data_IF_250721827285
#
_entry.id   IF_250721827285
#
_cell.length_a   1.000
_cell.length_b   1.000
_cell.length_c   1.000
_cell.angle_alpha   90.00
_cell.angle_beta   90.00
_cell.angle_gamma   90.00
#
_symmetry.space_group_name_H-M   'P 1'
#
loop_
_entity.id
_entity.type
_entity.pdbx_description
1 polymer ?
#
# COMPACT_ATOMS: atom_id res chain seq x y z
N UNK A 1 -5.17 26.23 8.68
CA UNK A 1 -4.86 26.36 7.10
C UNK A 1 -4.61 24.92 6.81
N UNK A 2 -5.75 24.68 6.04
CA UNK A 2 -5.47 23.35 5.29
C UNK A 2 -3.81 23.36 4.46
N UNK A 3 -3.18 21.71 4.96
CA UNK A 3 -1.84 21.59 5.04
C UNK A 3 -1.60 20.90 3.99
N UNK A 4 -0.26 20.98 3.14
CA UNK A 4 -0.30 19.56 2.30
C UNK A 4 0.95 18.66 3.31
N UNK A 5 -0.25 17.99 3.79
CA UNK A 5 0.59 16.97 5.01
C UNK A 5 -0.13 15.88 4.71
N UNK A 6 -1.27 15.24 4.03
CA UNK A 6 -1.36 13.99 3.81
C UNK A 6 -1.13 12.63 3.64
N UNK A 7 0.05 12.67 2.91
CA UNK A 7 1.12 12.42 2.30
C UNK A 7 2.44 11.92 3.64
N UNK A 8 2.49 13.35 4.30
CA UNK A 8 3.41 13.49 5.20
C UNK A 8 3.38 12.24 6.86
N UNK A 9 1.62 12.74 6.67
CA UNK A 9 0.85 11.71 7.89
C UNK A 9 0.62 10.50 7.54
N UNK A 10 0.70 9.81 6.57
CA UNK A 10 0.81 8.51 6.20
C UNK A 10 2.58 8.50 6.14
N UNK A 11 3.51 8.95 5.67
CA UNK A 11 4.45 8.57 5.60
C UNK A 11 4.91 8.39 7.34
N UNK A 12 4.58 9.58 8.01
CA UNK A 12 4.90 9.20 9.69
C UNK A 12 3.98 7.81 10.41
N UNK A 13 2.84 7.78 9.62
CA UNK A 13 2.35 6.44 9.99
C UNK A 13 3.11 5.48 10.31
N UNK A 14 3.20 5.05 8.53
CA UNK A 14 4.30 3.88 8.01
C UNK A 14 5.23 3.76 9.06
N UNK A 15 6.35 4.87 9.21
CA UNK A 15 7.41 4.97 10.07
C UNK A 15 7.12 4.09 11.25
N UNK A 16 6.45 4.54 12.17
CA UNK A 16 5.87 4.24 13.66
C UNK A 16 5.43 2.93 13.48
N UNK A 17 4.59 2.65 12.48
CA UNK A 17 4.36 0.89 12.22
C UNK A 17 4.90 -0.18 11.90
N UNK A 18 6.03 0.41 11.56
CA UNK A 18 7.11 -0.35 10.49
C UNK A 18 6.88 -0.85 9.16
N UNK A 19 6.23 -0.17 8.82
CA UNK A 19 5.75 -0.05 7.17
C UNK A 19 6.40 0.84 6.28
N UNK A 20 6.82 -0.09 5.38
CA UNK A 20 7.79 0.63 4.11
C UNK A 20 6.54 1.38 3.41
N UNK A 21 7.37 2.43 3.09
CA UNK A 21 6.31 3.72 2.59
C UNK A 21 6.95 4.24 1.19
N UNK A 22 6.32 4.17 0.46
CA UNK A 22 6.76 4.57 -1.22
C UNK A 22 5.92 5.74 -1.61
N UNK A 23 6.53 6.61 -1.56
CA UNK A 23 5.95 8.17 -2.11
C UNK A 23 6.20 8.01 -3.05
N UNK A 24 5.17 7.99 -4.05
CA UNK A 24 5.08 8.18 -5.83
C UNK A 24 4.78 8.76 -6.49
N UNK A 25 5.07 9.32 -7.57
CA UNK A 25 4.70 10.15 -8.65
C UNK A 25 3.59 9.02 -9.38
N UNK A 26 3.99 8.05 -10.21
CA UNK A 26 4.10 7.24 -10.57
C UNK A 26 3.96 5.62 -10.43
N UNK A 27 2.68 4.62 -11.16
CA UNK A 27 3.30 3.06 -10.98
C UNK A 27 4.71 2.70 -11.28
N UNK A 28 5.22 3.42 -12.30
CA UNK A 28 6.29 2.89 -12.87
C UNK A 28 7.45 3.13 -12.10
N UNK A 29 7.11 4.18 -11.24
CA UNK A 29 8.12 4.79 -10.27
C UNK A 29 8.34 3.48 -9.12
N UNK A 30 6.91 3.35 -8.68
CA UNK A 30 7.11 2.43 -7.63
C UNK A 30 7.58 0.80 -8.03
N UNK A 31 7.74 0.31 -9.17
CA UNK A 31 8.02 -0.91 -9.55
C UNK A 31 9.83 -0.31 -9.51
N UNK A 32 10.70 0.69 -9.81
CA UNK A 32 11.79 0.60 -9.96
C UNK A 32 12.44 1.18 -8.55
N UNK A 33 11.18 1.49 -7.24
CA UNK A 33 11.92 1.79 -6.07
C UNK A 33 11.76 -0.01 -5.34
N UNK A 34 10.38 -0.66 -5.82
CA UNK A 34 10.90 -1.80 -5.06
C UNK A 34 11.71 -2.81 -5.85
N UNK A 35 12.15 -2.92 -6.81
CA UNK A 35 13.45 -3.40 -7.29
C UNK A 35 14.73 -3.18 -6.98
N UNK A 36 15.03 -2.06 -6.35
CA UNK A 36 15.96 -1.19 -5.49
C UNK A 36 16.16 -1.76 -4.48
N UNK A 37 15.43 -2.21 -3.37
CA UNK A 37 15.19 -2.61 -2.19
C UNK A 37 15.30 -3.91 -1.78
N UNK A 38 15.82 -4.19 -1.07
CA UNK A 38 15.64 -5.47 -0.33
C UNK A 38 14.55 -5.47 0.82
N UNK A 39 14.07 -6.41 0.92
CA UNK A 39 12.85 -6.54 1.84
C UNK A 39 12.74 -7.92 2.17
N UNK A 40 12.07 -7.96 3.57
CA UNK A 40 12.33 -9.23 4.47
C UNK A 40 10.54 -10.25 3.67
N UNK A 41 11.10 -10.72 4.38
CA UNK A 41 9.82 -11.84 4.69
C UNK A 41 8.95 -11.08 5.57
N UNK A 42 7.16 -11.08 4.96
CA UNK A 42 6.38 -10.42 5.92
C UNK A 42 6.40 -8.83 5.93
N UNK A 43 7.44 -8.32 5.55
CA UNK A 43 7.64 -6.62 5.75
C UNK A 43 6.39 -6.43 4.50
N UNK A 44 5.84 -5.01 5.36
CA UNK A 44 4.65 -4.14 4.66
C UNK A 44 4.87 -3.60 3.78
N UNK A 45 4.38 -2.88 2.66
CA UNK A 45 5.04 -2.17 1.64
C UNK A 45 3.47 -1.18 1.43
N UNK A 46 3.51 0.06 1.48
CA UNK A 46 2.73 1.10 1.44
C UNK A 46 2.80 2.20 0.48
N UNK A 47 2.23 2.26 -0.89
CA UNK A 47 2.03 3.41 -1.82
C UNK A 47 1.27 4.21 -1.94
N UNK A 48 1.54 5.54 -2.47
CA UNK A 48 0.45 6.39 -2.23
C UNK A 48 0.71 7.51 -3.73
N UNK A 49 -0.29 7.64 -4.49
CA UNK A 49 -0.01 7.92 -5.70
C UNK A 49 -1.31 9.07 -5.75
N UNK A 50 -1.37 10.15 -5.39
CA UNK A 50 -2.06 10.99 -5.33
C UNK A 50 -1.90 12.73 -6.03
N UNK A 51 -2.87 12.89 -6.48
CA UNK A 51 -3.21 14.56 -7.42
C UNK A 51 -3.60 15.14 -6.23
N UNK A 52 -3.55 16.18 -5.68
CA UNK A 52 -3.97 17.32 -5.12
C UNK A 52 -4.93 17.79 -5.95
N UNK A 53 -5.77 18.25 -5.51
CA UNK A 53 -6.99 18.83 -6.24
C UNK A 53 -7.12 20.30 -5.85
N UNK A 54 -7.26 21.32 -6.03
CA UNK A 54 -7.71 22.38 -5.43
C UNK A 54 -8.85 22.91 -5.60
N UNK A 55 -9.38 23.21 -4.61
CA UNK A 55 -10.84 23.56 -4.66
C UNK A 55 -11.00 24.99 -4.39
N UNK A 56 -11.86 25.82 -5.10
CA UNK A 56 -11.50 27.52 -5.31
C UNK A 56 -13.02 28.12 -5.02
N UNK A 57 -13.62 28.58 -4.62
CA UNK A 57 -15.09 29.54 -4.59
C UNK A 57 -14.28 30.84 -4.12
N UNK A 58 -14.87 31.97 -5.69
CA UNK A 58 -14.33 33.21 -5.74
C UNK A 58 -13.25 33.91 -5.13
N UNK A 59 -12.58 32.61 -5.97
CA UNK A 59 -10.75 32.94 -6.24
C UNK A 59 -10.12 32.62 -4.98
N UNK A 60 -11.27 31.98 -3.74
CA UNK A 60 -10.34 31.91 -2.53
C UNK A 60 -10.62 29.89 -2.35
N UNK A 61 -8.93 29.41 -1.79
CA UNK A 61 -8.64 27.82 -1.93
C UNK A 61 -9.99 28.15 -0.72
N UNK A 62 -11.13 27.06 -0.89
CA UNK A 62 -11.93 26.12 0.28
C UNK A 62 -11.36 24.93 0.86
N UNK A 63 -11.06 24.33 -0.57
CA UNK A 63 -10.53 22.73 0.23
C UNK A 63 -9.45 22.37 -1.15
N UNK A 64 -8.55 21.72 -0.23
CA UNK A 64 -7.41 20.59 -0.96
C UNK A 64 -7.78 19.08 -0.63
N UNK A 65 -8.23 18.38 -1.84
CA UNK A 65 -8.72 17.10 -1.92
C UNK A 65 -7.71 16.43 -2.58
N UNK A 66 -7.30 15.12 -1.84
CA UNK A 66 -6.49 14.31 -2.54
C UNK A 66 -7.30 12.83 -3.16
N UNK A 67 -6.91 12.90 -4.70
CA UNK A 67 -7.10 11.78 -5.32
C UNK A 67 -6.42 11.01 -6.08
N UNK A 68 -6.54 9.77 -5.49
CA UNK A 68 -5.49 8.57 -6.71
C UNK A 68 -5.77 7.81 -5.73
N UNK A 69 -4.42 6.44 -5.78
CA UNK A 69 -4.68 5.37 -5.53
C UNK A 69 -3.49 5.00 -4.21
N UNK A 70 -3.86 4.77 -2.98
CA UNK A 70 -3.39 4.11 -2.13
C UNK A 70 -2.90 2.55 -2.42
N UNK A 71 -2.18 1.83 -2.02
CA UNK A 71 -2.09 0.39 -1.62
C UNK A 71 -0.78 0.07 -0.92
N UNK A 72 -1.25 -1.02 -0.15
CA UNK A 72 -0.66 -2.14 0.83
C UNK A 72 -0.63 -3.22 0.37
N UNK A 73 0.57 -3.44 0.43
CA UNK A 73 1.24 -5.22 0.14
C UNK A 73 1.91 -5.98 1.19
N UNK A 74 2.46 -6.96 1.02
CA UNK A 74 2.66 -7.67 1.87
C UNK A 74 3.83 -8.41 0.92
N UNK A 75 5.68 -8.51 1.22
CA UNK A 75 6.10 -9.62 0.62
C UNK A 75 6.40 -11.00 1.08
N UNK A 76 5.45 -12.21 0.58
CA UNK A 76 5.43 -13.16 0.78
C UNK A 76 6.64 -14.28 0.20
N UNK A 77 7.55 -14.49 0.67
CA UNK A 77 8.45 -15.44 0.14
C UNK A 77 9.17 -16.17 1.57
N UNK A 78 8.98 -17.48 1.92
CA UNK A 78 9.13 -18.57 2.06
C UNK A 78 10.88 -18.27 3.10
N UNK A 79 11.18 -18.57 4.38
CA UNK A 79 12.49 -19.20 4.51
C UNK A 79 13.06 -19.47 3.58
N UNK A 80 14.35 -19.27 3.92
CA UNK A 80 15.51 -19.62 2.80
C UNK A 80 15.80 -21.42 3.14
N UNK A 81 15.24 -21.95 2.40
CA UNK A 81 15.71 -23.85 2.89
C UNK A 81 17.12 -23.98 1.60
N UNK A 82 18.27 -24.23 3.14
CA UNK A 82 18.86 -25.14 2.12
C UNK A 82 19.22 -26.57 2.06
N UNK A 83 18.82 -26.41 0.40
CA UNK A 83 18.83 -28.10 -0.35
C UNK A 83 19.72 -28.85 0.23
N UNK A 84 19.64 -30.03 0.26
CA UNK A 84 20.83 -31.40 0.14
C UNK A 84 21.99 -30.69 -0.34
N UNK A 85 22.57 -29.88 -1.11
CA UNK A 85 23.28 -29.41 -2.10
C UNK A 85 24.00 -28.56 -1.28
N UNK A 86 23.77 -27.91 -0.53
CA UNK A 86 24.19 -26.71 -0.01
C UNK A 86 23.79 -25.26 -0.69
N UNK A 87 22.88 -25.32 -1.42
CA UNK A 87 22.34 -24.00 -2.35
C UNK A 87 20.75 -23.52 -1.78
N UNK A 88 20.78 -22.24 -1.09
CA UNK A 88 19.24 -21.57 -0.80
C UNK A 88 18.09 -21.56 -1.96
N UNK A 89 16.88 -22.61 -1.59
CA UNK A 89 15.78 -22.24 -2.30
C UNK A 89 15.16 -21.44 -1.72
N UNK A 90 14.20 -20.56 -2.08
CA UNK A 90 13.41 -20.01 -1.71
C UNK A 90 11.82 -20.48 -2.02
N UNK A 91 11.24 -21.34 -0.89
CA UNK A 91 9.72 -21.80 -1.25
C UNK A 91 8.70 -20.70 -1.30
N UNK A 92 8.40 -20.25 -2.02
CA UNK A 92 7.46 -19.29 -2.57
C UNK A 92 5.86 -19.57 -1.62
N UNK A 93 5.57 -18.87 -0.61
CA UNK A 93 4.43 -19.21 0.42
C UNK A 93 2.76 -18.84 -0.88
N UNK A 94 3.42 -18.56 -2.24
CA UNK A 94 2.32 -18.22 -3.53
C UNK A 94 2.97 -19.37 -4.02
N UNK A 95 1.99 -20.71 -3.47
CA UNK A 95 2.12 -21.96 -4.39
C UNK A 95 1.15 -21.73 -5.55
N UNK A 96 1.74 -22.34 -6.67
CA UNK A 96 0.55 -22.05 -8.11
C UNK A 96 -0.88 -23.00 -7.74
N UNK A 97 -0.25 -23.83 -6.88
CA UNK A 97 -1.83 -24.45 -6.26
C UNK A 97 -3.18 -23.52 -5.45
N UNK A 98 -2.50 -22.35 -5.01
CA UNK A 98 -3.18 -21.96 -4.22
C UNK A 98 -4.33 -21.66 -5.34
N UNK A 99 -5.90 -21.78 -4.19
CA UNK A 99 -6.90 -21.07 -5.25
C UNK A 99 -7.41 -19.72 -4.61
N UNK A 100 -7.62 -18.96 -5.55
CA UNK A 100 -7.93 -17.46 -5.69
C UNK A 100 -8.83 -17.44 -3.76
N UNK A 101 -9.91 -17.70 -3.48
CA UNK A 101 -10.67 -17.62 -2.35
C UNK A 101 -9.53 -18.05 -0.62
N UNK A 102 -8.64 -19.60 -0.85
CA UNK A 102 -7.52 -19.64 0.03
C UNK A 102 -6.80 -18.27 0.43
N UNK A 103 -6.41 -17.80 -1.00
CA UNK A 103 -5.19 -16.32 -1.54
C UNK A 103 -6.38 -15.20 -0.39
N UNK A 104 -7.52 -15.40 -1.07
CA UNK A 104 -8.57 -14.28 -0.65
C UNK A 104 -8.33 -14.23 1.36
N UNK A 105 -8.56 -15.22 1.64
CA UNK A 105 -8.86 -15.54 3.05
C UNK A 105 -7.69 -15.54 3.66
N UNK A 106 -6.47 -16.05 3.50
CA UNK A 106 -4.89 -16.00 4.06
C UNK A 106 -4.51 -14.50 4.24
N UNK A 107 -4.81 -14.04 3.27
CA UNK A 107 -3.68 -12.83 2.72
C UNK A 107 -4.12 -11.45 2.38
N UNK A 108 -5.77 -11.38 1.34
CA UNK A 108 -5.93 -10.01 0.63
C UNK A 108 -6.92 -9.30 1.75
N UNK A 109 -7.52 -10.62 2.70
CA UNK A 109 -8.79 -10.24 3.23
C UNK A 109 -7.81 -9.18 5.00
N UNK A 110 -6.49 -9.98 4.61
CA UNK A 110 -6.10 -9.07 6.08
C UNK A 110 -5.13 -7.75 5.38
N UNK A 111 -4.87 -7.97 4.59
CA UNK A 111 -4.20 -6.83 3.71
C UNK A 111 -5.86 -5.56 3.83
N UNK A 112 -6.87 -5.90 3.07
CA UNK A 112 -7.90 -5.08 3.07
C UNK A 112 -8.42 -4.20 4.43
N UNK A 113 -8.43 -5.13 5.13
CA UNK A 113 -8.84 -4.90 6.55
C UNK A 113 -7.88 -4.25 7.09
N UNK A 114 -6.59 -4.22 7.15
CA UNK A 114 -5.49 -3.64 7.87
C UNK A 114 -5.08 -2.04 6.70
N UNK A 115 -5.20 -2.11 5.36
CA UNK A 115 -5.49 -0.77 4.63
C UNK A 115 -6.86 -0.05 5.11
N UNK A 116 -7.66 -0.72 5.80
CA UNK A 116 -8.92 0.28 5.84
C UNK A 116 -8.83 0.86 7.52
N UNK A 117 -7.94 0.26 8.07
CA UNK A 117 -7.54 0.48 9.58
C UNK A 117 -6.85 1.72 9.95
N UNK A 118 -5.59 1.42 8.85
CA UNK A 118 -4.96 2.91 8.48
C UNK A 118 -5.52 4.01 8.02
N UNK A 119 -6.44 3.55 6.78
CA UNK A 119 -7.18 4.52 6.63
C UNK A 119 -8.08 5.41 7.70
N UNK A 120 -8.76 4.65 8.47
CA UNK A 120 -9.51 5.15 9.31
C UNK A 120 -8.96 5.93 10.53
N UNK A 121 -7.68 5.18 10.97
CA UNK A 121 -6.89 6.33 11.68
C UNK A 121 -6.85 7.22 11.34
N UNK A 122 -5.62 7.47 9.95
CA UNK A 122 -5.20 8.85 9.89
C UNK A 122 -6.51 10.17 9.74
N UNK A 123 -7.56 9.44 8.94
CA UNK A 123 -8.79 10.49 8.96
C UNK A 123 -8.87 10.78 10.19
N UNK A 124 -9.14 10.15 11.02
CA UNK A 124 -9.85 10.70 12.52
C UNK A 124 -9.20 11.57 13.00
N UNK A 125 -7.56 11.03 13.25
CA UNK A 125 -6.89 11.65 13.88
C UNK A 125 -6.65 13.34 12.90
N UNK A 126 -6.50 13.11 11.82
CA UNK A 126 -6.41 14.63 11.46
C UNK A 126 -7.33 15.47 10.67
N UNK A 127 -8.42 14.33 11.05
CA UNK A 127 -9.81 15.08 10.94
C UNK A 127 -10.03 15.51 9.08
N UNK A 128 -9.80 14.44 8.51
CA UNK A 128 -9.78 14.33 7.49
C UNK A 128 -11.22 13.31 6.83
N UNK A 129 -11.99 13.70 5.78
CA UNK A 129 -12.88 12.84 5.24
C UNK A 129 -12.68 12.19 4.09
N UNK A 130 -12.55 10.92 4.15
CA UNK A 130 -12.82 9.61 3.21
C UNK A 130 -14.18 10.20 2.73
N UNK A 131 -13.95 10.33 1.25
CA UNK A 131 -15.08 10.51 0.17
C UNK A 131 -15.50 9.01 -0.35
N UNK A 132 -14.99 8.80 -0.67
CA UNK A 132 -15.00 7.65 -1.44
C UNK A 132 -13.57 6.32 -1.53
N UNK A 133 -13.64 5.16 -1.39
CA UNK A 133 -12.51 4.25 -1.13
C UNK A 133 -13.28 3.21 -1.99
N UNK A 134 -12.79 2.66 -2.71
CA UNK A 134 -13.07 1.66 -3.90
C UNK A 134 -12.12 0.56 -4.13
N UNK A 135 -11.80 -0.19 -3.32
CA UNK A 135 -11.05 -1.31 -3.12
C UNK A 135 -10.81 -2.67 -4.30
N UNK A 136 -9.91 -2.83 -4.76
CA UNK A 136 -9.14 -3.49 -5.66
C UNK A 136 -8.37 -4.59 -5.18
N UNK A 137 -8.72 -6.08 -5.19
CA UNK A 137 -8.21 -7.26 -4.32
C UNK A 137 -7.20 -7.46 -5.78
N UNK A 138 -6.34 -6.46 -6.49
CA UNK A 138 -6.01 -6.89 -7.44
C UNK A 138 -4.48 -7.86 -6.90
N UNK A 139 -4.00 -8.97 -7.84
CA UNK A 139 -3.03 -9.92 -7.30
C UNK A 139 -1.75 -9.64 -8.49
N UNK A 140 -0.25 -9.21 -7.68
CA UNK A 140 0.60 -9.66 -8.44
C UNK A 140 0.85 -8.15 -9.45
N UNK A 141 0.67 -6.99 -9.06
CA UNK A 141 1.07 -6.15 -10.13
C UNK A 141 2.20 -5.06 -10.31
N UNK A 142 2.96 -6.06 -9.59
CA UNK A 142 4.40 -5.09 -9.27
C UNK A 142 5.64 -6.30 -9.23
N UNK A 143 6.70 -6.38 -9.67
CA UNK A 143 7.21 -7.42 -10.44
C UNK A 143 8.42 -8.20 -8.84
N UNK A 144 7.68 -8.05 -7.79
CA UNK A 144 8.00 -8.17 -6.51
C UNK A 144 6.96 -8.85 -6.39
N UNK A 145 7.31 -10.48 -5.53
CA UNK A 145 6.58 -11.23 -5.33
C UNK A 145 5.62 -11.28 -4.05
N UNK A 146 4.92 -9.96 -4.13
CA UNK A 146 4.22 -9.14 -3.12
C UNK A 146 2.88 -9.26 -3.54
N UNK A 147 2.00 -9.39 -2.64
CA UNK A 147 0.72 -9.61 -2.44
C UNK A 147 0.12 -7.69 -2.22
N UNK A 148 -0.71 -7.36 -3.04
CA UNK A 148 -0.99 -6.21 -2.93
C UNK A 148 -2.71 -5.96 -2.53
N UNK A 149 -3.23 -5.02 -2.03
CA UNK A 149 -4.74 -4.59 -2.28
C UNK A 149 -4.65 -3.19 -2.61
N UNK A 150 -4.99 -2.38 -3.24
CA UNK A 150 -4.49 -0.83 -4.20
C UNK A 150 -6.55 -0.17 -3.83
N UNK A 151 -6.85 0.25 -3.48
CA UNK A 151 -8.23 1.62 -3.41
C UNK A 151 -7.78 2.58 -4.43
N UNK A 152 -8.54 3.31 -5.02
CA UNK A 152 -8.98 4.56 -5.65
C UNK A 152 -9.51 5.34 -4.46
N UNK A 153 -9.03 6.27 -3.97
CA UNK A 153 -9.54 7.10 -2.68
C UNK A 153 -9.58 8.29 -3.23
N UNK A 154 -10.43 9.25 -2.51
CA UNK A 154 -10.31 10.61 -2.10
C UNK A 154 -10.57 10.83 -0.95
N UNK A 155 -9.59 12.00 -0.37
CA UNK A 155 -9.30 11.94 1.31
C UNK A 155 -9.34 13.90 1.21
N UNK A 156 -9.93 14.48 1.75
CA UNK A 156 -10.17 15.49 1.79
C UNK A 156 -10.43 16.78 3.21
#
# INVERSE_FOLDING_TARGET
MQSFDVLEKLRTYCVNEGIIFIPSISESYVNSVIDWNEYENNDLIMFALFNAVHVFDNSKLVEIAYTGVIGLGRKCESELIEDEDGEYTVETESNLDETPEQKYDRRLKYLANKLTEILSTIACENQYEIRNCNMRLEINKFDLNADFVACDITIA
#
